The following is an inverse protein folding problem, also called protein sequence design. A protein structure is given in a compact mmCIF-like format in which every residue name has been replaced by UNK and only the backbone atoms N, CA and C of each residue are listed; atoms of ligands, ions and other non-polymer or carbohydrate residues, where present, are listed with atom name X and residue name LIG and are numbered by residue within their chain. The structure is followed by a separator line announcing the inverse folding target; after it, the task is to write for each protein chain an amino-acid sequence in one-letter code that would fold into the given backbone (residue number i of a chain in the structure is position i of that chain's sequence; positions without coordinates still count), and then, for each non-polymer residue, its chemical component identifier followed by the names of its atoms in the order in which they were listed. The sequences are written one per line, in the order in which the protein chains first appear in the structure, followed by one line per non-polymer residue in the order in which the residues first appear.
data_IF_750796045789
#
_entry.id   IF_750796045789
#
_cell.length_a   1.000
_cell.length_b   1.000
_cell.length_c   1.000
_cell.angle_alpha   90.00
_cell.angle_beta   90.00
_cell.angle_gamma   90.00
#
_symmetry.space_group_name_H-M   'P 1'
#
loop_
_entity.id
_entity.type
_entity.pdbx_description
1 polymer ?
#
# COMPACT_ATOMS: atom_id res chain seq x y z
N UNK A 1 -22.05 -31.57 14.07
CA UNK A 1 -21.18 -30.52 14.15
C UNK A 1 -20.13 -30.48 13.34
N UNK A 2 -20.05 -29.67 12.09
CA UNK A 2 -18.98 -29.40 11.32
C UNK A 2 -17.98 -28.28 12.17
N UNK A 3 -17.08 -28.64 12.57
CA UNK A 3 -16.05 -27.52 12.70
C UNK A 3 -15.65 -26.36 11.86
N UNK A 4 -15.96 -24.97 12.43
CA UNK A 4 -16.03 -23.56 11.70
C UNK A 4 -14.30 -23.71 12.26
N UNK A 5 -13.60 -24.19 10.96
CA UNK A 5 -12.15 -23.29 10.55
C UNK A 5 -12.08 -22.85 9.72
N UNK A 6 -12.35 -21.86 10.11
CA UNK A 6 -12.45 -19.88 9.47
C UNK A 6 -11.54 -19.08 9.98
N UNK A 7 -10.79 -19.44 11.00
CA UNK A 7 -9.71 -18.60 11.60
C UNK A 7 -8.31 -18.92 10.38
N UNK A 8 -8.37 -18.03 10.12
CA UNK A 8 -6.69 -17.40 9.33
C UNK A 8 -6.47 -17.76 8.24
N UNK A 9 -7.23 -17.42 7.29
CA UNK A 9 -6.29 -17.24 5.55
C UNK A 9 -6.01 -15.93 5.76
N UNK A 10 -5.99 -15.43 6.87
CA UNK A 10 -5.53 -13.47 6.56
C UNK A 10 -4.17 -13.47 7.15
N UNK A 11 -3.31 -14.30 8.12
CA UNK A 11 -2.48 -13.99 8.91
C UNK A 11 -1.22 -14.62 7.74
N UNK A 12 -1.22 -15.33 6.58
CA UNK A 12 -0.27 -15.65 6.04
C UNK A 12 -0.10 -14.59 4.40
N UNK A 13 -0.53 -13.16 4.61
CA UNK A 13 -0.41 -11.89 3.56
C UNK A 13 0.57 -10.96 4.27
N UNK A 14 1.19 -10.92 4.07
CA UNK A 14 2.12 -9.81 4.69
C UNK A 14 1.50 -8.64 4.49
N UNK A 15 1.89 -7.77 5.69
CA UNK A 15 1.92 -5.90 5.40
C UNK A 15 2.80 -5.73 5.08
N UNK A 16 3.27 -5.32 3.86
CA UNK A 16 4.62 -5.15 3.03
C UNK A 16 3.95 -2.97 2.67
N UNK A 17 4.51 -2.31 3.74
CA UNK A 17 4.64 -1.02 3.10
C UNK A 17 5.87 -0.38 3.09
N UNK A 18 6.58 -1.40 2.47
CA UNK A 18 8.00 -0.59 1.62
C UNK A 18 7.41 0.36 0.65
N UNK A 19 7.54 1.35 0.92
CA UNK A 19 8.26 2.89 -0.28
C UNK A 19 6.48 3.51 0.06
N UNK A 20 5.89 2.83 1.67
CA UNK A 20 4.58 4.13 2.51
C UNK A 20 5.13 4.43 3.27
N UNK A 21 5.44 6.28 3.16
CA UNK A 21 6.23 6.64 4.18
C UNK A 21 5.17 7.91 5.09
N UNK A 22 4.92 8.48 6.32
CA UNK A 22 4.54 9.44 6.83
C UNK A 22 2.98 9.65 6.80
N UNK A 23 2.16 10.44 6.30
CA UNK A 23 1.08 10.81 6.01
C UNK A 23 0.07 9.28 5.68
N UNK A 24 0.87 8.38 4.42
CA UNK A 24 -0.08 7.79 4.05
C UNK A 24 0.17 6.10 4.27
N UNK A 25 1.11 6.14 4.97
CA UNK A 25 1.88 4.96 6.57
C UNK A 25 0.37 5.04 7.39
N UNK A 26 0.31 5.96 8.14
CA UNK A 26 -0.48 6.35 9.10
C UNK A 26 -2.17 5.96 8.64
N UNK A 27 -2.10 6.16 7.32
CA UNK A 27 -3.60 6.20 7.01
C UNK A 27 -4.01 4.66 6.79
N UNK A 28 -2.72 3.73 5.90
CA UNK A 28 -3.18 2.40 5.99
C UNK A 28 -3.14 2.23 7.71
N UNK A 29 -2.49 2.04 8.24
CA UNK A 29 -2.11 1.68 9.33
C UNK A 29 -3.36 1.50 10.13
N UNK A 30 -4.04 2.91 10.27
CA UNK A 30 -5.23 2.78 11.00
C UNK A 30 -6.65 1.76 10.33
N UNK A 31 -6.31 1.39 9.36
CA UNK A 31 -7.24 0.88 8.59
C UNK A 31 -6.96 -0.82 8.53
N UNK A 32 -5.62 -1.25 9.63
CA UNK A 32 -5.36 -2.06 9.34
C UNK A 32 -6.12 -3.24 10.42
N UNK A 33 -6.86 -2.39 11.28
CA UNK A 33 -7.81 -3.34 11.69
C UNK A 33 -9.31 -4.32 11.36
N UNK A 34 -9.21 -3.39 10.00
CA UNK A 34 -10.26 -3.59 9.05
C UNK A 34 -10.00 -4.72 8.38
N UNK A 35 -10.48 -5.36 7.47
CA UNK A 35 -10.61 -6.56 6.91
C UNK A 35 -10.04 -5.66 5.34
N UNK A 36 -10.33 -4.90 5.21
CA UNK A 36 -10.31 -3.87 3.89
C UNK A 36 -8.82 -3.27 3.61
N UNK A 37 -7.88 -3.27 4.65
CA UNK A 37 -6.67 -2.43 4.13
C UNK A 37 -5.98 -3.21 3.52
N UNK A 38 -6.06 -4.03 2.73
CA UNK A 38 -5.08 -4.69 1.89
C UNK A 38 -5.89 -3.32 0.26
N UNK A 39 -6.60 -3.63 0.00
CA UNK A 39 -7.41 -2.51 -0.78
C UNK A 39 -7.12 -0.96 -0.91
N UNK A 40 -6.77 -0.66 0.70
CA UNK A 40 -6.48 0.84 0.48
C UNK A 40 -4.96 0.68 0.63
N UNK A 41 -4.21 -0.52 1.06
CA UNK A 41 -2.55 -0.17 0.81
C UNK A 41 -1.93 -0.02 -0.53
N UNK A 42 -2.77 -1.18 -1.35
CA UNK A 42 -2.86 -1.16 -3.25
C UNK A 42 -2.66 0.07 -3.39
N UNK A 43 -4.11 0.90 -3.47
CA UNK A 43 -4.57 2.09 -4.45
C UNK A 43 -3.21 3.43 -3.63
N UNK A 44 -2.70 3.40 -2.33
CA UNK A 44 -2.19 4.16 -1.85
C UNK A 44 -0.37 3.64 -2.25
N UNK A 45 0.09 2.48 -2.46
CA UNK A 45 1.25 2.12 -3.69
C UNK A 45 1.38 3.06 -4.67
N UNK A 46 0.35 2.33 -5.45
CA UNK A 46 -0.32 2.87 -7.06
C UNK A 46 -0.49 4.34 -6.81
N UNK A 47 -0.61 5.38 -6.28
CA UNK A 47 -0.49 6.97 -6.01
C UNK A 47 1.20 7.00 -5.88
N UNK A 48 1.60 6.60 -5.04
CA UNK A 48 2.98 6.87 -4.81
C UNK A 48 3.67 6.46 -5.52
N UNK A 49 3.94 5.17 -5.95
CA UNK A 49 4.63 5.23 -7.33
C UNK A 49 4.36 5.59 -8.43
N UNK A 50 3.47 5.99 -9.22
CA UNK A 50 2.42 7.13 -10.23
C UNK A 50 3.36 8.17 -9.81
N UNK A 51 3.13 8.82 -8.39
CA UNK A 51 3.59 9.88 -8.50
C UNK A 51 5.32 10.33 -8.74
N UNK A 52 5.95 8.80 -8.53
CA UNK A 52 7.29 9.21 -8.47
C UNK A 52 7.59 9.65 -9.45
N UNK A 53 7.10 8.24 -10.46
CA UNK A 53 7.30 7.89 -11.55
C UNK A 53 7.36 9.67 -12.91
N UNK A 54 6.21 10.53 -12.68
CA UNK A 54 5.72 11.71 -12.84
C UNK A 54 7.03 12.87 -12.40
N UNK A 55 7.67 12.79 -11.15
CA UNK A 55 8.34 13.20 -10.74
C UNK A 55 9.89 12.96 -11.37
N UNK A 56 10.18 11.73 -11.52
CA UNK A 56 11.34 11.61 -12.10
C UNK A 56 11.20 11.50 -14.01
N UNK A 57 10.30 11.76 -14.59
CA UNK A 57 9.65 11.97 -16.01
C UNK A 57 10.40 13.48 -15.94
N UNK A 58 9.30 14.71 -15.02
CA UNK A 58 9.78 15.80 -15.15
C UNK A 58 11.22 16.44 -14.88
N UNK A 59 11.82 15.61 -14.07
CA UNK A 59 13.23 15.51 -13.57
C UNK A 59 14.03 15.47 -15.35
N UNK A 60 13.82 14.48 -15.49
CA UNK A 60 14.47 13.92 -17.23
C UNK A 60 14.16 15.11 -18.34
N UNK A 61 12.68 15.41 -18.33
CA UNK A 61 12.51 16.52 -19.18
C UNK A 61 13.37 18.33 -18.64
N UNK A 62 13.45 18.14 -17.88
CA UNK A 62 14.54 19.58 -16.78
C UNK A 62 15.65 19.20 -17.14
N UNK A 63 16.46 18.47 -17.40
CA UNK A 63 17.96 17.61 -16.84
C UNK A 63 18.20 17.62 -18.44
N UNK A 64 17.43 17.35 -19.38
CA UNK A 64 17.94 16.73 -20.72
C UNK A 64 18.84 17.98 -21.46
N UNK A 65 19.08 19.33 -21.28
CA UNK A 65 19.88 20.21 -21.68
C UNK A 65 21.55 20.21 -21.82
#
# INVERSE_FOLDING_TARGET
MHSNEHGNREVGRNWDTSGVEGSALKMVESDRSTRNWRKKLELVSEVIVGSLEREERLKALIYSV
#
